data_IF_615813565122
#
_entry.id   IF_615813565122
#
_cell.length_a   1.000
_cell.length_b   1.000
_cell.length_c   1.000
_cell.angle_alpha   90.00
_cell.angle_beta   90.00
_cell.angle_gamma   90.00
#
_symmetry.space_group_name_H-M   'P 1'
#
loop_
_entity.id
_entity.type
_entity.pdbx_description
1 polymer ?
#
# COMPACT_ATOMS: atom_id res chain seq x y z
N UNK A 1 7.36 48.64 -45.69
CA UNK A 1 8.14 47.33 -45.99
C UNK A 1 9.65 47.86 -45.11
N UNK A 2 10.08 47.39 -44.13
CA UNK A 2 11.10 47.70 -42.86
C UNK A 2 11.15 47.09 -41.96
N UNK A 3 12.56 46.37 -41.51
CA UNK A 3 12.82 46.00 -40.52
C UNK A 3 13.53 44.24 -40.05
N UNK A 4 14.17 44.05 -40.46
CA UNK A 4 15.78 44.03 -39.92
C UNK A 4 15.81 42.71 -39.30
N UNK A 5 16.72 42.17 -40.30
CA UNK A 5 18.23 41.60 -39.33
C UNK A 5 17.94 40.99 -37.98
N UNK A 6 18.06 40.00 -37.75
CA UNK A 6 19.45 39.66 -37.31
C UNK A 6 18.99 38.06 -36.35
N UNK A 7 20.57 37.45 -37.59
CA UNK A 7 20.83 36.07 -37.77
C UNK A 7 21.57 35.27 -36.34
N UNK A 8 21.40 34.81 -35.56
CA UNK A 8 22.10 33.83 -34.84
C UNK A 8 22.01 32.87 -34.64
N UNK A 9 23.31 32.04 -35.38
CA UNK A 9 23.04 30.65 -34.98
C UNK A 9 24.23 30.63 -33.26
N UNK A 10 23.94 29.80 -33.02
CA UNK A 10 24.52 29.49 -31.71
C UNK A 10 24.19 28.55 -30.63
N UNK A 11 24.76 27.46 -30.06
CA UNK A 11 24.30 26.76 -29.21
C UNK A 11 23.18 26.82 -28.09
N UNK A 12 22.80 25.22 -28.13
CA UNK A 12 23.02 24.42 -27.51
C UNK A 12 22.74 22.84 -28.04
N UNK A 13 23.78 21.82 -27.66
CA UNK A 13 24.31 21.50 -27.00
C UNK A 13 23.68 20.46 -26.34
N UNK A 14 23.62 18.98 -26.33
CA UNK A 14 23.77 18.09 -26.11
C UNK A 14 22.13 17.42 -25.22
N UNK A 15 21.33 17.07 -26.25
CA UNK A 15 20.57 15.98 -25.52
C UNK A 15 21.31 14.33 -25.83
N UNK A 16 22.32 14.23 -25.78
CA UNK A 16 23.02 12.98 -25.21
C UNK A 16 22.82 12.34 -24.18
N UNK A 17 22.16 11.31 -24.02
CA UNK A 17 22.41 10.09 -22.94
C UNK A 17 21.35 10.35 -21.59
N UNK A 18 20.32 10.23 -21.67
CA UNK A 18 19.81 9.09 -20.18
C UNK A 18 18.93 8.46 -20.54
N UNK A 19 19.23 7.95 -21.92
CA UNK A 19 17.80 6.74 -22.46
C UNK A 19 18.43 5.72 -21.89
N UNK A 20 19.45 5.34 -20.76
CA UNK A 20 19.58 3.94 -19.93
C UNK A 20 19.62 4.20 -19.01
N UNK A 21 17.97 4.05 -18.52
CA UNK A 21 17.51 3.44 -17.67
C UNK A 21 17.53 1.66 -17.91
N UNK A 22 17.94 1.07 -16.96
CA UNK A 22 18.88 -0.11 -17.23
C UNK A 22 17.20 -1.27 -17.28
N UNK A 23 17.04 -1.73 -18.19
CA UNK A 23 15.49 -2.36 -18.04
C UNK A 23 15.77 -3.68 -17.25
N UNK A 24 16.68 -3.96 -16.50
CA UNK A 24 16.37 -4.95 -15.22
C UNK A 24 16.33 -4.21 -13.76
N UNK A 25 15.92 -2.65 -13.94
CA UNK A 25 15.97 -1.86 -12.57
C UNK A 25 14.18 -1.90 -12.49
N UNK A 26 13.48 -1.71 -13.42
CA UNK A 26 11.86 -1.30 -13.68
C UNK A 26 11.31 -2.77 -13.06
N UNK A 27 11.86 -3.58 -13.44
CA UNK A 27 11.22 -5.09 -12.55
C UNK A 27 11.31 -5.21 -11.08
N UNK A 28 12.66 -4.60 -11.05
CA UNK A 28 13.34 -4.42 -9.10
C UNK A 28 12.33 -3.71 -8.56
N UNK A 29 12.21 -2.55 -9.10
CA UNK A 29 10.56 -1.56 -8.26
C UNK A 29 9.54 -2.21 -8.07
N UNK A 30 9.00 -2.47 -9.06
CA UNK A 30 7.33 -3.03 -8.90
C UNK A 30 7.18 -4.02 -8.01
N UNK A 31 8.24 -5.04 -8.04
CA UNK A 31 8.34 -5.95 -6.80
C UNK A 31 8.82 -5.31 -5.47
N UNK A 32 9.63 -4.48 -5.43
CA UNK A 32 10.05 -3.83 -3.35
C UNK A 32 8.46 -3.91 -3.13
N UNK A 33 7.96 -2.36 -4.27
CA UNK A 33 6.55 -1.92 -3.75
C UNK A 33 5.84 -2.76 -3.32
N UNK A 34 5.55 -3.80 -4.09
CA UNK A 34 4.81 -4.94 -3.93
C UNK A 34 4.73 -5.48 -2.64
N UNK A 35 6.56 -5.94 -2.47
CA UNK A 35 6.60 -6.50 -0.97
C UNK A 35 6.62 -5.16 0.22
N UNK A 36 6.67 -4.06 -0.18
CA UNK A 36 6.40 -2.98 0.89
C UNK A 36 5.28 -2.63 1.22
N UNK A 37 4.25 -3.40 0.67
CA UNK A 37 2.97 -2.68 0.77
C UNK A 37 2.30 -3.76 1.59
N UNK A 38 2.64 -5.14 1.14
CA UNK A 38 2.07 -6.36 1.71
C UNK A 38 2.41 -6.31 3.20
N UNK A 39 4.44 -5.86 3.27
CA UNK A 39 4.49 -6.26 5.02
C UNK A 39 3.85 -4.58 5.56
N UNK A 40 3.77 -3.54 5.13
CA UNK A 40 3.35 -2.71 6.04
C UNK A 40 1.61 -2.94 6.39
N UNK A 41 1.03 -3.60 5.56
CA UNK A 41 -0.53 -4.23 5.73
C UNK A 41 -0.66 -5.37 6.72
N UNK A 42 0.31 -6.19 6.78
CA UNK A 42 0.57 -7.10 7.65
C UNK A 42 0.86 -6.72 9.05
N UNK A 43 2.08 -5.48 9.04
CA UNK A 43 2.47 -5.07 10.37
C UNK A 43 1.55 -4.22 11.08
N UNK A 44 0.49 -3.76 10.10
CA UNK A 44 -0.35 -2.64 10.62
C UNK A 44 -1.71 -4.07 10.99
N UNK A 45 -2.25 -5.19 10.68
CA UNK A 45 -2.96 -5.73 10.76
C UNK A 45 -2.54 -6.50 13.01
N UNK A 46 -1.18 -6.76 12.43
CA UNK A 46 -0.74 -7.26 13.80
C UNK A 46 -0.79 -6.35 14.63
N UNK A 47 -0.22 -5.05 14.45
CA UNK A 47 0.37 -4.27 15.33
C UNK A 47 -1.59 -3.72 16.33
N UNK A 48 -2.59 -3.49 15.21
CA UNK A 48 -3.91 -3.30 15.89
C UNK A 48 -4.35 -4.26 16.81
N UNK A 49 -4.26 -5.56 16.34
CA UNK A 49 -4.68 -6.80 17.19
C UNK A 49 -3.77 -6.73 18.65
N UNK A 50 -2.23 -6.76 18.85
CA UNK A 50 -1.79 -6.91 19.57
C UNK A 50 -2.01 -5.13 20.52
N UNK A 51 -2.40 -4.13 19.63
CA UNK A 51 -2.44 -3.28 20.82
C UNK A 51 -3.74 -3.19 21.70
N UNK A 52 -4.81 -4.13 20.89
CA UNK A 52 -6.17 -4.55 21.36
C UNK A 52 -6.28 -5.41 22.47
N UNK A 53 -5.10 -6.27 21.89
CA UNK A 53 -5.36 -7.72 23.15
C UNK A 53 -4.56 -6.98 24.24
N UNK A 54 -3.35 -6.12 24.15
CA UNK A 54 -2.80 -5.71 25.74
C UNK A 54 -3.72 -4.55 26.37
N UNK A 55 -4.71 -4.03 25.43
CA UNK A 55 -6.05 -3.29 26.06
C UNK A 55 -6.69 -4.06 27.06
N UNK A 56 -6.76 -5.76 27.17
CA UNK A 56 -7.80 -6.25 27.42
C UNK A 56 -9.47 -6.50 26.79
N UNK A 57 -9.27 -6.32 25.57
CA UNK A 57 -10.94 -6.10 24.96
C UNK A 57 -10.79 -7.26 24.35
N UNK A 58 -12.01 -7.28 24.18
CA UNK A 58 -12.72 -8.84 23.86
C UNK A 58 -12.30 -9.16 22.45
N UNK A 59 -12.17 -10.79 22.49
CA UNK A 59 -11.30 -11.18 21.50
C UNK A 59 -11.91 -10.84 19.76
N UNK A 60 -13.00 -10.07 19.53
CA UNK A 60 -14.27 -9.73 18.48
C UNK A 60 -13.78 -8.39 18.00
N UNK A 61 -14.00 -7.31 18.83
CA UNK A 61 -12.72 -6.18 18.93
C UNK A 61 -11.67 -5.78 18.89
N UNK A 62 -10.69 -6.94 19.52
CA UNK A 62 -9.80 -7.34 18.98
C UNK A 62 -9.43 -7.30 17.45
N UNK A 63 -9.66 -8.09 16.81
CA UNK A 63 -10.05 -9.02 15.47
C UNK A 63 -10.51 -7.40 14.54
N UNK A 64 -11.68 -6.56 14.87
CA UNK A 64 -12.05 -5.56 14.25
C UNK A 64 -11.17 -4.70 14.44
N UNK A 65 -10.27 -4.61 15.59
CA UNK A 65 -9.64 -3.03 15.31
C UNK A 65 -7.83 -3.41 14.72
N UNK A 66 -7.62 -4.74 14.58
CA UNK A 66 -6.70 -5.08 13.57
C UNK A 66 -7.04 -5.01 12.00
N UNK A 67 -7.97 -5.32 11.25
CA UNK A 67 -8.63 -5.12 10.30
C UNK A 67 -9.20 -3.55 9.86
N UNK A 68 -9.46 -3.09 11.51
CA UNK A 68 -9.47 -1.35 10.41
C UNK A 68 -7.91 -0.98 10.52
N UNK A 69 -7.07 -1.03 11.02
CA UNK A 69 -6.04 -0.35 11.54
C UNK A 69 -5.09 -0.68 9.95
N UNK A 70 -5.14 -2.11 9.58
CA UNK A 70 -4.69 -2.67 8.36
C UNK A 70 -5.17 -2.71 6.72
N UNK A 71 -6.47 -2.38 6.76
CA UNK A 71 -7.06 -2.35 6.09
C UNK A 71 -7.86 -0.78 5.39
N UNK A 72 -7.08 0.05 5.23
CA UNK A 72 -7.52 1.51 5.16
C UNK A 72 -8.31 1.79 3.91
N UNK A 73 -8.66 3.04 3.79
CA UNK A 73 -9.19 3.23 2.50
C UNK A 73 -7.83 3.85 1.53
N UNK A 74 -8.16 3.10 0.68
CA UNK A 74 -6.75 3.32 -0.53
C UNK A 74 -7.60 4.52 -1.62
N UNK A 75 -8.36 5.03 -1.25
CA UNK A 75 -9.55 6.24 -2.12
C UNK A 75 -8.82 7.17 -1.38
N UNK A 76 -9.14 7.59 0.17
CA UNK A 76 -8.58 8.55 0.50
C UNK A 76 -7.57 8.82 0.32
N UNK A 77 -6.33 8.18 0.33
CA UNK A 77 -4.68 7.95 0.23
C UNK A 77 -4.60 8.41 -0.98
N UNK A 78 -5.41 8.38 -2.45
CA UNK A 78 -5.36 8.46 -3.54
C UNK A 78 -5.90 10.09 -3.99
N UNK A 79 -7.05 10.11 -3.03
CA UNK A 79 -7.11 11.69 -3.15
C UNK A 79 -6.04 12.44 -2.66
N UNK A 80 -5.51 12.42 -1.40
CA UNK A 80 -4.36 13.12 -0.98
C UNK A 80 -3.57 13.12 -2.23
N UNK A 81 -2.86 12.16 -2.48
CA UNK A 81 -1.87 11.82 -3.73
C UNK A 81 -2.06 13.14 -5.20
N UNK A 82 -3.30 13.23 -5.28
CA UNK A 82 -4.17 13.37 -6.77
C UNK A 82 -4.39 14.69 -6.38
N UNK A 83 -4.85 15.53 -5.20
CA UNK A 83 -5.92 16.26 -5.55
C UNK A 83 -4.92 17.70 -4.55
N UNK A 84 -4.50 16.59 -3.14
CA UNK A 84 -3.48 17.81 -2.34
C UNK A 84 -1.56 17.64 -3.04
N UNK A 85 -1.44 16.68 -3.49
CA UNK A 85 0.43 16.67 -3.82
C UNK A 85 0.27 17.02 -4.92
N UNK A 86 -0.55 17.13 -5.94
CA UNK A 86 -0.71 17.36 -7.41
C UNK A 86 0.42 16.44 -8.08
N UNK A 87 0.37 15.30 -7.37
CA UNK A 87 1.48 14.42 -8.09
C UNK A 87 0.75 13.13 -8.12
N UNK A 88 0.18 12.56 -9.87
CA UNK A 88 0.13 11.18 -10.08
C UNK A 88 0.53 10.13 -10.56
N UNK A 89 2.20 10.54 -10.56
CA UNK A 89 3.18 8.95 -10.60
C UNK A 89 3.08 8.85 -8.84
N UNK A 90 2.50 9.86 -7.73
CA UNK A 90 2.25 9.20 -6.11
C UNK A 90 1.31 7.98 -5.55
N UNK A 91 0.35 7.87 -7.03
CA UNK A 91 -0.83 7.75 -6.82
C UNK A 91 -1.17 5.86 -7.03
N UNK A 92 -0.06 5.42 -7.78
CA UNK A 92 0.24 4.17 -7.75
C UNK A 92 0.63 3.18 -6.84
N UNK A 93 0.87 4.37 -5.56
CA UNK A 93 1.54 3.44 -4.07
C UNK A 93 -0.24 3.10 -3.45
N UNK A 94 -1.04 4.07 -3.41
CA UNK A 94 -2.16 4.08 -2.64
C UNK A 94 -3.00 2.69 -3.67
N UNK A 95 -2.90 2.66 -5.04
CA UNK A 95 -3.73 1.87 -5.52
C UNK A 95 -3.32 0.77 -5.37
N UNK A 96 -1.98 0.30 -5.32
CA UNK A 96 -1.36 -0.70 -5.13
C UNK A 96 -2.03 -1.48 -4.01
N UNK A 97 -2.06 -0.49 -2.64
CA UNK A 97 -2.13 -1.02 -1.78
C UNK A 97 -3.51 -1.20 -1.70
N UNK A 98 -4.59 -0.52 -2.31
CA UNK A 98 -5.95 -0.98 -2.21
C UNK A 98 -5.95 -2.51 -2.77
N UNK A 99 -5.10 -2.92 -3.56
CA UNK A 99 -5.70 -3.92 -4.15
C UNK A 99 -4.91 -5.42 -3.22
N UNK A 100 -3.45 -4.84 -2.85
CA UNK A 100 -2.72 -6.14 -2.27
C UNK A 100 -2.97 -6.19 -0.96
N UNK A 101 -3.43 -5.40 -0.02
CA UNK A 101 -3.87 -4.98 1.58
C UNK A 101 -4.72 -6.42 1.63
N UNK A 102 -5.84 -6.72 0.73
CA UNK A 102 -6.98 -7.92 0.90
C UNK A 102 -5.88 -9.30 0.97
N UNK A 103 -5.07 -9.59 0.40
CA UNK A 103 -4.20 -10.62 0.87
C UNK A 103 -4.16 -10.90 2.25
N UNK A 104 -3.37 -10.34 2.95
CA UNK A 104 -3.18 -10.44 4.59
C UNK A 104 -4.29 -10.55 4.95
N UNK A 105 -5.46 -9.63 4.86
CA UNK A 105 -6.74 -9.52 5.65
C UNK A 105 -7.48 -10.75 5.59
N UNK A 106 -7.49 -11.06 3.82
CA UNK A 106 -8.14 -12.46 3.84
C UNK A 106 -7.44 -13.86 4.68
N UNK A 107 -6.01 -13.57 4.62
CA UNK A 107 -5.10 -14.15 5.85
C UNK A 107 -5.23 -14.37 6.94
N UNK A 108 -5.17 -13.34 7.33
CA UNK A 108 -5.63 -12.93 8.88
C UNK A 108 -7.23 -13.19 9.15
N UNK A 109 -8.15 -12.79 8.52
CA UNK A 109 -9.41 -13.53 8.91
C UNK A 109 -9.56 -15.50 8.73
N UNK A 110 -9.08 -15.85 8.06
CA UNK A 110 -8.99 -17.25 8.09
C UNK A 110 -8.17 -17.93 9.12
N UNK A 111 -7.09 -17.42 9.65
CA UNK A 111 -6.54 -17.48 10.88
C UNK A 111 -7.35 -17.22 12.20
N UNK A 112 -8.11 -16.33 11.76
CA UNK A 112 -8.99 -15.97 13.08
C UNK A 112 -10.32 -16.98 13.34
N UNK A 113 -10.74 -17.23 11.86
CA UNK A 113 -11.75 -18.10 12.16
C UNK A 113 -11.60 -19.62 12.95
N UNK A 114 -10.18 -20.14 12.22
CA UNK A 114 -10.09 -21.69 13.26
C UNK A 114 -9.99 -21.42 14.29
N UNK A 115 -9.41 -20.35 15.24
CA UNK A 115 -9.62 -20.43 16.48
C UNK A 115 -10.79 -19.90 16.94
N UNK A 116 -11.90 -19.58 16.28
CA UNK A 116 -13.48 -19.62 17.41
C UNK A 116 -14.32 -20.87 16.99
N UNK A 117 -13.54 -21.63 15.69
CA UNK A 117 -14.08 -22.87 15.85
C UNK A 117 -14.13 -24.24 16.86
N UNK A 118 -13.46 -23.88 17.53
CA UNK A 118 -12.96 -25.53 18.29
C UNK A 118 -12.79 -24.61 20.26
N UNK A 119 -13.18 -25.63 21.39
CA UNK A 119 -14.21 -26.93 21.14
C UNK A 119 -15.43 -26.30 22.12
N UNK A 120 -16.41 -26.30 21.69
CA UNK A 120 -18.14 -26.58 22.08
C UNK A 120 -18.47 -28.10 22.14
N UNK A 121 -17.35 -29.10 22.65
CA UNK A 121 -18.00 -30.42 22.46
C UNK A 121 -17.23 -31.07 23.97
N UNK A 122 -17.52 -30.07 25.09
CA UNK A 122 -17.55 -30.51 26.46
C UNK A 122 -18.67 -30.48 27.42
N UNK A 123 -19.78 -30.21 27.09
CA UNK A 123 -20.90 -29.66 28.10
C UNK A 123 -22.19 -30.68 27.87
N UNK A 124 -22.39 -31.90 27.26
CA UNK A 124 -23.41 -32.30 27.04
C UNK A 124 -22.93 -34.12 27.53
N UNK A 125 -22.34 -33.85 28.77
CA UNK A 125 -22.84 -35.38 29.20
C UNK A 125 -23.04 -35.32 30.88
N UNK A 126 -23.97 -34.79 31.45
CA UNK A 126 -24.37 -35.33 32.80
C UNK A 126 -26.20 -34.66 32.74
#
# INVERSE_FOLDING_TARGET
MARSKWRSKGAISNAGNNAHQPSGQLSKKCSINAVSILLLSSVAILSGYVIARKAGLNEQTQRTIGLEVGVQNAGAAMMVALAIMQQPALAVVPLMYGILMNVPAFAFVYWSQRQSEQPALQGQSQ
#
